data_IF_961807461597
#
_entry.id   IF_961807461597
#
_cell.length_a   1.000
_cell.length_b   1.000
_cell.length_c   1.000
_cell.angle_alpha   90.00
_cell.angle_beta   90.00
_cell.angle_gamma   90.00
#
_symmetry.space_group_name_H-M   'P 1'
#
loop_
_entity.id
_entity.type
_entity.pdbx_description
1 polymer ?
#
# COMPACT_ATOMS: atom_id res chain seq x y z
N UNK A 1 14.69 13.92 13.01
CA UNK A 1 14.67 13.98 11.40
C UNK A 1 14.59 12.02 10.88
N UNK A 2 15.17 11.40 11.44
CA UNK A 2 15.27 9.94 11.05
C UNK A 2 13.27 9.63 11.08
N UNK A 3 13.01 9.93 11.74
CA UNK A 3 11.26 9.39 11.69
C UNK A 3 10.80 10.09 10.36
N UNK A 4 11.15 11.40 10.03
CA UNK A 4 10.00 12.00 8.87
C UNK A 4 10.76 11.42 7.39
N UNK A 5 12.19 10.93 7.64
CA UNK A 5 12.53 10.65 6.25
C UNK A 5 12.27 8.68 5.95
N UNK A 6 11.84 7.94 7.33
CA UNK A 6 11.56 6.54 7.16
C UNK A 6 9.62 7.00 6.96
N UNK A 7 8.58 8.28 7.53
CA UNK A 7 7.37 8.03 7.26
C UNK A 7 7.32 8.30 5.59
N UNK A 8 8.28 9.51 4.74
CA UNK A 8 7.85 9.64 4.02
C UNK A 8 8.58 8.62 2.91
N UNK A 9 9.29 7.70 2.93
CA UNK A 9 10.03 6.59 2.42
C UNK A 9 8.57 5.35 2.44
N UNK A 10 7.94 5.45 3.28
CA UNK A 10 7.33 4.34 3.75
C UNK A 10 5.56 5.09 2.85
N UNK A 11 5.69 6.61 2.93
CA UNK A 11 4.27 7.06 1.89
C UNK A 11 4.32 6.59 0.45
N UNK A 12 5.58 6.68 0.36
CA UNK A 12 6.37 6.55 -1.09
C UNK A 12 5.48 5.10 -1.78
N UNK A 13 6.24 4.18 -0.82
CA UNK A 13 6.30 3.17 -1.01
C UNK A 13 4.67 2.56 -1.29
N UNK A 14 3.46 3.33 -0.76
CA UNK A 14 2.27 2.66 -0.40
C UNK A 14 2.02 3.36 -2.16
N UNK A 15 2.38 4.15 -1.94
CA UNK A 15 2.44 5.39 -3.48
C UNK A 15 2.59 4.11 -5.04
N UNK A 16 3.41 3.69 -4.56
CA UNK A 16 3.95 2.64 -5.87
C UNK A 16 3.48 1.77 -5.84
N UNK A 17 3.47 0.97 -4.65
CA UNK A 17 2.27 -0.12 -4.48
C UNK A 17 0.95 -0.30 -5.56
N UNK A 18 0.01 1.11 -4.63
CA UNK A 18 -1.14 1.61 -5.23
C UNK A 18 -0.97 1.50 -6.68
N UNK A 19 -0.18 2.28 -7.24
CA UNK A 19 0.32 2.18 -8.80
C UNK A 19 0.11 1.40 -9.66
N UNK A 20 1.15 0.08 -8.80
CA UNK A 20 1.66 -0.79 -9.70
C UNK A 20 0.17 -2.01 -9.55
N UNK A 21 -0.53 -1.89 -8.26
CA UNK A 21 -1.60 -2.87 -8.65
C UNK A 21 -2.75 -1.68 -9.38
N UNK A 22 -2.59 -0.76 -9.84
CA UNK A 22 -3.58 -0.66 -10.61
C UNK A 22 -3.27 -0.87 -12.25
N UNK A 23 -2.43 -0.33 -12.32
CA UNK A 23 -1.78 -1.09 -14.06
C UNK A 23 -2.27 -2.31 -14.11
N UNK A 24 -2.65 -3.20 -12.89
CA UNK A 24 -2.77 -4.41 -13.63
C UNK A 24 -4.19 -4.99 -13.57
N UNK A 25 -4.93 -3.43 -13.30
CA UNK A 25 -6.19 -3.85 -13.19
C UNK A 25 -7.28 -3.74 -14.10
N UNK A 26 -8.11 -4.19 -15.02
CA UNK A 26 -9.45 -4.38 -15.46
C UNK A 26 -9.52 -2.95 -15.65
N UNK A 27 -10.07 -2.27 -16.87
CA UNK A 27 -10.91 -0.84 -17.30
C UNK A 27 -11.51 -0.75 -16.55
N UNK A 28 -12.20 0.24 -15.43
CA UNK A 28 -13.32 0.42 -14.76
C UNK A 28 -12.94 -0.21 -13.49
N UNK A 29 -12.08 -0.94 -12.94
CA UNK A 29 -11.57 -0.93 -11.25
C UNK A 29 -10.50 -0.16 -11.15
N UNK A 30 -10.38 0.76 -10.55
CA UNK A 30 -9.24 1.08 -9.72
C UNK A 30 -9.25 1.42 -8.27
N UNK A 31 -7.61 1.43 -7.54
CA UNK A 31 -7.89 1.82 -6.28
C UNK A 31 -7.78 3.26 -6.06
N UNK A 32 -8.32 4.09 -4.98
CA UNK A 32 -7.87 5.22 -4.84
C UNK A 32 -6.96 5.05 -3.53
N UNK A 33 -7.18 4.16 -2.70
CA UNK A 33 -6.19 4.17 -1.25
C UNK A 33 -5.86 2.67 -1.23
N UNK A 34 -4.71 2.10 -0.66
CA UNK A 34 -4.37 1.04 -0.08
C UNK A 34 -3.95 1.46 1.50
N UNK A 35 -4.38 0.05 2.06
CA UNK A 35 -3.84 -0.10 3.80
C UNK A 35 -2.95 -1.25 3.72
N UNK A 36 -1.70 -1.20 4.49
CA UNK A 36 -1.21 -2.18 4.32
C UNK A 36 -1.13 -2.70 6.24
N UNK A 37 -0.71 -3.76 6.65
CA UNK A 37 -0.08 -4.18 7.93
C UNK A 37 1.44 -3.67 8.15
N UNK A 38 2.00 -2.79 8.64
CA UNK A 38 3.41 -2.49 8.84
C UNK A 38 4.25 -2.97 9.76
N UNK A 39 5.53 -3.97 9.79
CA UNK A 39 6.27 -4.27 10.42
C UNK A 39 7.60 -3.64 10.47
N UNK A 40 7.99 -3.15 11.42
CA UNK A 40 9.15 -2.09 11.59
C UNK A 40 10.43 -3.18 12.20
N UNK A 41 10.98 -4.04 12.18
CA UNK A 41 11.95 -4.75 12.92
C UNK A 41 13.43 -3.04 12.89
N UNK A 42 14.22 -3.60 13.54
CA UNK A 42 15.76 -2.79 13.89
C UNK A 42 16.55 -2.26 12.33
N UNK A 43 16.26 -3.83 11.16
CA UNK A 43 16.87 -3.00 10.05
C UNK A 43 16.07 -3.29 8.92
N UNK A 44 15.16 -3.63 9.11
CA UNK A 44 13.68 -3.95 8.08
C UNK A 44 12.44 -3.28 8.90
N UNK A 45 12.18 -2.79 6.74
CA UNK A 45 10.51 -2.41 7.33
C UNK A 45 9.97 -3.18 6.14
N UNK A 46 8.97 -4.16 6.40
CA UNK A 46 8.06 -4.93 5.71
C UNK A 46 6.37 -4.77 5.74
N UNK A 47 6.26 -5.17 4.58
CA UNK A 47 4.50 -4.70 4.77
C UNK A 47 3.64 -5.77 3.90
N UNK A 48 2.54 -6.35 5.22
CA UNK A 48 2.04 -7.43 5.12
C UNK A 48 0.54 -7.10 4.69
N UNK A 49 -0.56 -7.95 4.73
CA UNK A 49 -2.04 -7.48 4.29
C UNK A 49 -2.57 -6.54 3.50
N UNK A 50 -1.95 -6.24 2.72
CA UNK A 50 -2.14 -5.24 1.53
C UNK A 50 -3.76 -5.32 1.32
N UNK A 51 -4.86 -4.54 1.13
CA UNK A 51 -6.01 -4.04 1.08
C UNK A 51 -6.21 -3.53 0.10
N UNK A 52 -6.91 -2.97 -1.14
CA UNK A 52 -6.96 -1.88 -1.79
C UNK A 52 -8.50 -1.58 -2.07
N UNK A 53 -8.73 -0.14 -2.11
CA UNK A 53 -10.27 0.23 -1.28
C UNK A 53 -10.47 1.48 -2.63
N UNK A 54 -11.81 1.15 -3.09
CA UNK A 54 -12.19 2.17 -3.96
C UNK A 54 -13.27 2.84 -3.35
N UNK A 55 -13.61 3.90 -2.44
CA UNK A 55 -14.16 4.57 -1.51
C UNK A 55 -14.04 3.69 -0.34
N UNK A 56 -15.50 3.46 -0.22
CA UNK A 56 -15.56 2.92 1.15
C UNK A 56 -15.28 1.11 0.87
N UNK A 57 -15.08 0.79 -0.19
CA UNK A 57 -15.57 -0.88 -0.74
C UNK A 57 -13.70 -1.28 -1.09
N UNK A 58 -13.95 -2.58 -0.48
CA UNK A 58 -12.49 -3.26 -0.48
C UNK A 58 -12.75 -3.70 -1.84
N UNK A 59 -11.71 -4.03 -2.47
CA UNK A 59 -11.93 -4.19 -4.23
C UNK A 59 -10.62 -5.15 -4.54
N UNK A 60 -9.67 -5.40 -3.22
CA UNK A 60 -8.64 -7.00 -3.44
C UNK A 60 -7.96 -6.61 -2.59
N UNK A 61 -6.61 -7.58 -2.45
CA UNK A 61 -5.70 -7.54 -2.00
C UNK A 61 -5.41 -8.47 -0.33
N UNK A 62 -6.38 -9.18 -0.25
CA UNK A 62 -7.48 -10.14 0.30
C UNK A 62 -6.09 -11.31 -0.18
N UNK A 63 -5.24 -11.59 0.95
CA UNK A 63 -4.19 -12.93 1.14
C UNK A 63 -2.24 -12.32 0.16
N UNK A 64 -2.75 -10.95 -0.08
CA UNK A 64 -1.19 -10.42 -0.40
C UNK A 64 -0.25 -10.73 0.29
#
# INVERSE_FOLDING_TARGET
METAAREAMAQGALLALLFAWNEHQPPGVKADRVTVTLHVDTDLVSYSEATFWAGDHAIGGEGF
#
